data_IF_829999136185
#
_entry.id   IF_829999136185
#
_cell.length_a   1.000
_cell.length_b   1.000
_cell.length_c   1.000
_cell.angle_alpha   90.00
_cell.angle_beta   90.00
_cell.angle_gamma   90.00
#
_symmetry.space_group_name_H-M   'P 1'
#
loop_
_entity.id
_entity.type
_entity.pdbx_description
1 polymer ?
#
# COMPACT_ATOMS: atom_id res chain seq x y z
N UNK A 1 10.29 17.05 -5.04
CA UNK A 1 10.22 16.75 -3.85
C UNK A 1 11.57 15.93 -3.93
N UNK A 2 12.88 14.74 -4.37
CA UNK A 2 14.01 14.53 -4.48
C UNK A 2 14.99 15.93 -4.24
N UNK A 3 14.75 16.57 -5.58
CA UNK A 3 15.58 17.73 -5.67
C UNK A 3 15.49 18.61 -4.37
N UNK A 4 14.38 18.77 -3.41
CA UNK A 4 13.83 20.08 -2.43
C UNK A 4 14.41 19.11 -1.27
N UNK A 5 14.65 18.17 -0.99
CA UNK A 5 15.31 17.20 0.07
C UNK A 5 16.61 17.38 -0.20
N UNK A 6 17.18 17.34 -0.98
CA UNK A 6 18.77 17.85 -1.60
C UNK A 6 19.06 19.16 -1.14
N UNK A 7 18.44 20.03 -1.75
CA UNK A 7 18.46 21.36 -1.43
C UNK A 7 18.38 21.73 0.21
N UNK A 8 16.87 21.05 0.76
CA UNK A 8 16.77 21.60 2.21
C UNK A 8 16.73 20.27 2.86
N UNK A 9 17.91 19.36 3.72
CA UNK A 9 17.55 18.42 4.24
C UNK A 9 17.27 18.86 5.78
N UNK A 10 16.22 18.49 6.47
CA UNK A 10 15.97 18.76 7.71
C UNK A 10 16.61 17.95 8.66
N UNK A 11 17.16 16.83 8.56
CA UNK A 11 18.02 16.07 9.46
C UNK A 11 19.49 15.74 8.90
N UNK A 12 20.49 15.03 9.20
CA UNK A 12 21.49 14.81 8.48
C UNK A 12 21.82 13.36 8.63
N UNK A 13 22.00 12.91 7.50
CA UNK A 13 21.81 11.14 7.25
C UNK A 13 22.48 10.67 8.03
N UNK A 14 22.63 9.78 8.25
CA UNK A 14 23.42 8.54 9.19
C UNK A 14 24.00 7.77 8.00
N UNK A 15 22.99 7.27 7.11
CA UNK A 15 23.97 6.14 6.00
C UNK A 15 23.35 6.83 4.86
N UNK A 16 24.47 6.10 3.71
CA UNK A 16 24.41 6.91 2.69
C UNK A 16 23.34 6.69 1.68
N UNK A 17 22.96 8.27 0.79
CA UNK A 17 21.81 7.96 0.50
C UNK A 17 21.57 7.32 -1.11
N UNK A 18 22.97 6.72 -1.64
CA UNK A 18 22.37 5.85 -2.49
C UNK A 18 22.75 4.48 -1.80
N UNK A 19 22.83 4.06 -1.29
CA UNK A 19 22.71 2.80 -0.68
C UNK A 19 21.25 2.62 0.01
N UNK A 20 20.54 3.98 0.40
CA UNK A 20 19.32 3.76 0.74
C UNK A 20 18.45 3.60 -0.22
N UNK A 21 18.55 4.59 -1.42
CA UNK A 21 18.11 4.53 -2.86
C UNK A 21 18.02 3.47 -3.72
N UNK A 22 18.97 2.70 -3.77
CA UNK A 22 19.53 1.52 -4.30
C UNK A 22 18.30 0.23 -3.67
N UNK A 23 18.77 0.25 -2.56
CA UNK A 23 17.80 -1.16 -1.19
C UNK A 23 16.37 -0.69 -1.84
N UNK A 24 15.55 0.65 -1.17
CA UNK A 24 14.31 0.93 -1.68
C UNK A 24 13.60 0.62 -3.15
N UNK A 25 14.14 1.10 -4.00
CA UNK A 25 13.96 0.79 -5.57
C UNK A 25 14.23 -0.32 -5.66
N UNK A 26 14.76 -1.05 -5.61
CA UNK A 26 14.94 -2.56 -5.64
C UNK A 26 13.93 -2.64 -5.12
N UNK A 27 13.11 -2.77 -4.26
CA UNK A 27 11.98 -3.70 -3.58
C UNK A 27 10.67 -2.59 -4.43
N UNK A 28 10.61 -1.24 -4.90
CA UNK A 28 9.44 -0.76 -5.41
C UNK A 28 9.84 -1.28 -7.14
N UNK A 29 10.69 -2.05 -7.03
CA UNK A 29 10.13 -2.71 -8.68
C UNK A 29 9.35 -3.52 -8.96
N UNK A 30 9.80 -4.78 -8.16
CA UNK A 30 8.82 -5.85 -8.31
C UNK A 30 7.19 -5.60 -7.46
N UNK A 31 7.08 -4.55 -6.80
CA UNK A 31 6.01 -4.08 -6.07
C UNK A 31 5.04 -3.80 -7.08
N UNK A 32 5.98 -2.76 -7.99
CA UNK A 32 5.34 -2.36 -8.98
C UNK A 32 4.46 -3.22 -10.39
N UNK A 33 5.39 -4.09 -10.34
CA UNK A 33 4.75 -5.31 -11.15
C UNK A 33 4.06 -6.54 -10.31
N UNK A 34 3.70 -6.62 -9.41
CA UNK A 34 2.70 -6.92 -8.93
C UNK A 34 1.66 -6.53 -8.81
N UNK A 35 1.54 -4.97 -8.74
CA UNK A 35 0.62 -4.31 -9.03
C UNK A 35 -0.16 -4.65 -10.00
N UNK A 36 0.59 -3.94 -10.85
CA UNK A 36 0.11 -3.87 -12.24
C UNK A 36 -0.21 -5.04 -12.76
N UNK A 37 -0.05 -6.51 -12.40
CA UNK A 37 -0.74 -7.77 -13.05
C UNK A 37 -1.87 -8.36 -12.32
N UNK A 38 -1.44 -8.15 -10.51
CA UNK A 38 -2.62 -8.50 -9.77
C UNK A 38 -3.65 -7.40 -9.55
N UNK A 39 -3.51 -6.35 -9.56
CA UNK A 39 -4.60 -5.37 -9.44
C UNK A 39 -5.47 -5.08 -10.34
N UNK A 40 -5.75 -5.19 -11.34
CA UNK A 40 -6.48 -5.36 -12.60
C UNK A 40 -7.60 -6.04 -12.76
N UNK A 41 -6.60 -7.27 -12.24
CA UNK A 41 -7.56 -8.94 -12.33
C UNK A 41 -8.10 -9.14 -11.21
N UNK A 42 -7.49 -8.71 -9.60
CA UNK A 42 -8.17 -8.54 -9.09
C UNK A 42 -9.57 -7.74 -8.43
N UNK A 43 -9.00 -6.09 -8.54
CA UNK A 43 -9.90 -5.49 -7.88
C UNK A 43 -10.88 -5.22 -9.24
N UNK A 44 -10.40 -5.23 -10.30
CA UNK A 44 -11.37 -4.72 -11.38
C UNK A 44 -12.37 -5.96 -11.71
N UNK A 45 -11.31 -7.42 -11.76
CA UNK A 45 -12.03 -8.42 -12.12
C UNK A 45 -13.11 -8.73 -11.18
N UNK A 46 -13.28 -8.49 -9.90
CA UNK A 46 -13.99 -8.93 -8.79
C UNK A 46 -15.08 -8.03 -8.50
N UNK A 47 -14.32 -6.83 -8.85
CA UNK A 47 -15.72 -5.51 -9.08
C UNK A 47 -16.87 -5.51 -10.16
N UNK A 48 -16.73 -6.26 -11.05
CA UNK A 48 -17.30 -6.66 -12.31
C UNK A 48 -18.37 -7.44 -11.72
N UNK A 49 -17.33 -8.91 -11.52
CA UNK A 49 -18.30 -9.86 -11.21
C UNK A 49 -19.26 -9.67 -9.56
N UNK A 50 -18.95 -9.61 -8.92
CA UNK A 50 -19.96 -9.44 -7.84
C UNK A 50 -21.02 -8.26 -8.10
N UNK A 51 -20.81 -6.95 -8.95
CA UNK A 51 -22.05 -6.33 -9.81
C UNK A 51 -22.95 -7.20 -10.56
N UNK A 52 -22.40 -8.01 -11.23
CA UNK A 52 -23.19 -8.81 -12.07
C UNK A 52 -23.86 -9.68 -11.32
N UNK A 53 -23.57 -10.33 -10.08
CA UNK A 53 -24.33 -11.30 -9.38
C UNK A 53 -24.73 -10.62 -8.15
N UNK A 54 -24.83 -9.34 -8.49
CA UNK A 54 -25.24 -8.66 -6.75
C UNK A 54 -24.61 -8.96 -5.44
N UNK A 55 -23.62 -9.27 -5.55
CA UNK A 55 -22.97 -10.07 -4.30
C UNK A 55 -22.26 -8.46 -3.65
N UNK A 56 -22.27 -8.63 -2.18
CA UNK A 56 -21.96 -7.80 -1.76
C UNK A 56 -22.72 -6.08 -1.01
N UNK A 57 -22.39 -5.84 0.12
CA UNK A 57 -23.55 -4.71 0.67
C UNK A 57 -23.96 -3.68 0.06
N UNK A 58 -23.30 -2.97 -0.95
CA UNK A 58 -22.74 -1.97 -1.87
C UNK A 58 -24.12 -2.10 -2.83
N UNK A 59 -23.90 -3.44 -3.39
CA UNK A 59 -24.41 -3.92 -4.97
C UNK A 59 -26.30 -3.99 -4.29
N UNK A 60 -26.36 -4.69 -2.57
CA UNK A 60 -27.92 -5.03 -2.17
C UNK A 60 -28.49 -3.69 -1.31
N UNK A 61 -28.17 -3.03 -1.28
CA UNK A 61 -28.12 -1.68 -0.83
C UNK A 61 -29.09 -0.76 -2.23
N UNK A 62 -30.21 -0.14 -1.95
CA UNK A 62 -30.79 1.10 -2.76
C UNK A 62 -30.07 2.01 -2.82
N UNK A 63 -28.90 2.34 -2.80
CA UNK A 63 -27.93 3.34 -2.76
C UNK A 63 -27.61 4.33 -4.15
N UNK A 64 -27.74 5.55 -4.44
CA UNK A 64 -27.28 6.59 -5.53
C UNK A 64 -25.77 6.14 -5.37
N UNK A 65 -25.09 6.02 -6.84
CA UNK A 65 -23.82 6.46 -7.22
C UNK A 65 -22.92 6.98 -6.40
N UNK A 66 -23.27 8.24 -5.67
CA UNK A 66 -22.31 9.24 -4.87
C UNK A 66 -22.51 8.53 -3.17
N UNK A 67 -23.41 8.45 -2.78
CA UNK A 67 -23.30 7.44 -1.45
C UNK A 67 -22.76 6.18 -1.34
N UNK A 68 -22.77 5.20 -2.68
CA UNK A 68 -22.09 4.12 -2.52
C UNK A 68 -20.59 4.44 -2.76
N UNK A 69 -19.88 5.67 -3.56
CA UNK A 69 -18.71 5.53 -3.54
C UNK A 69 -17.98 6.39 -1.90
N UNK A 70 -18.88 7.19 -1.56
CA UNK A 70 -18.49 7.96 -0.28
C UNK A 70 -18.39 6.73 1.03
N UNK A 71 -19.34 5.58 0.85
CA UNK A 71 -19.07 5.07 1.89
C UNK A 71 -18.28 3.84 1.33
N UNK A 72 -17.86 3.65 0.27
CA UNK A 72 -16.64 2.53 0.08
C UNK A 72 -15.43 2.87 0.61
N UNK A 73 -15.26 4.63 0.29
CA UNK A 73 -13.97 4.84 0.39
C UNK A 73 -13.86 4.95 2.59
N UNK A 74 -14.97 4.78 3.16
CA UNK A 74 -14.70 4.97 4.35
C UNK A 74 -14.42 3.37 5.22
N UNK A 75 -15.49 2.88 4.10
CA UNK A 75 -15.05 1.49 4.46
C UNK A 75 -13.78 0.56 3.76
N UNK A 76 -13.12 1.56 3.09
CA UNK A 76 -11.80 0.99 2.25
C UNK A 76 -10.51 1.03 3.22
N UNK A 77 -10.80 2.99 3.78
CA UNK A 77 -9.84 3.21 4.63
C UNK A 77 -9.96 2.93 5.85
N UNK A 78 -10.88 2.21 6.36
CA UNK A 78 -11.00 1.33 7.51
C UNK A 78 -10.55 -0.06 7.55
N UNK A 79 -10.74 -0.53 6.30
CA UNK A 79 -10.27 -2.08 5.97
C UNK A 79 -8.69 -1.71 6.34
N UNK A 80 -8.08 -0.73 4.87
CA UNK A 80 -6.88 -0.34 5.71
C UNK A 80 -6.06 -0.27 6.47
N UNK A 81 -6.55 0.60 7.60
CA UNK A 81 -6.29 0.80 8.74
C UNK A 81 -6.58 -0.50 9.88
N UNK A 82 -7.32 -1.04 9.59
CA UNK A 82 -7.57 -3.06 10.77
C UNK A 82 -6.26 -3.68 9.69
N UNK A 83 -5.84 -3.30 8.55
CA UNK A 83 -5.05 -4.79 7.88
C UNK A 83 -4.05 -4.13 8.73
N UNK A 84 -3.27 -2.67 9.18
CA UNK A 84 -2.26 -1.66 9.11
C UNK A 84 -2.04 -2.67 10.79
N UNK A 85 -2.85 -2.47 11.89
CA UNK A 85 -3.05 -2.89 12.83
C UNK A 85 -2.58 -4.20 12.83
N UNK A 86 -3.21 -4.68 11.98
CA UNK A 86 -3.45 -6.63 12.26
C UNK A 86 -1.54 -7.11 11.59
N UNK A 87 -1.17 -6.10 10.97
CA UNK A 87 0.47 -6.45 10.40
C UNK A 87 1.38 -5.99 11.23
N UNK A 88 0.67 -5.13 12.45
CA UNK A 88 1.74 -4.94 13.75
C UNK A 88 1.55 -5.59 14.92
N UNK A 89 0.47 -6.68 14.79
CA UNK A 89 0.00 -7.47 15.47
C UNK A 89 0.53 -8.41 15.45
N UNK A 90 0.23 -8.93 14.42
CA UNK A 90 0.23 -10.66 14.41
C UNK A 90 1.78 -10.80 13.77
N UNK A 91 2.75 -11.88 14.75
CA UNK A 91 3.80 -11.66 14.64
C UNK A 91 4.54 -12.40 13.01
N UNK A 92 3.64 -13.42 12.37
CA UNK A 92 3.97 -13.49 10.76
C UNK A 92 3.95 -12.28 10.32
N UNK A 93 3.02 -11.50 10.30
CA UNK A 93 2.79 -10.34 9.45
C UNK A 93 3.73 -9.24 9.78
N UNK A 94 3.73 -9.01 11.01
CA UNK A 94 5.04 -8.14 11.46
C UNK A 94 6.21 -7.90 10.52
N UNK A 95 7.24 -9.71 10.77
CA UNK A 95 8.28 -10.05 9.75
C UNK A 95 8.62 -9.58 8.03
N UNK A 96 7.00 -9.40 7.84
CA UNK A 96 6.71 -8.68 6.75
C UNK A 96 7.13 -7.16 6.75
N UNK A 97 5.70 -6.79 7.79
CA UNK A 97 5.74 -5.01 7.73
C UNK A 97 6.76 -4.38 8.24
N UNK A 98 7.64 -4.92 9.25
CA UNK A 98 8.95 -4.47 9.54
C UNK A 98 9.99 -3.91 8.18
N UNK A 99 10.03 -4.78 7.33
CA UNK A 99 10.86 -4.45 6.19
C UNK A 99 10.29 -2.42 6.30
N UNK A 100 9.31 -2.05 6.51
CA UNK A 100 8.54 -0.77 6.23
C UNK A 100 9.39 0.00 6.95
N UNK A 101 9.43 -0.18 8.15
CA UNK A 101 9.64 0.19 9.44
C UNK A 101 11.21 0.48 9.53
N UNK A 102 12.08 -0.37 8.84
CA UNK A 102 13.49 -0.48 9.14
C UNK A 102 14.38 -0.02 8.57
N UNK A 103 13.79 1.22 7.59
CA UNK A 103 14.71 1.96 7.51
C UNK A 103 15.56 3.40 8.38
N UNK A 104 16.47 3.54 8.61
CA UNK A 104 17.75 4.07 9.62
C UNK A 104 16.90 6.19 9.64
N UNK A 105 17.39 6.37 8.42
CA UNK A 105 17.00 7.54 7.91
C UNK A 105 15.36 8.04 7.27
N UNK A 106 15.22 8.81 7.18
CA UNK A 106 13.62 9.08 6.48
C UNK A 106 13.99 10.01 5.11
N UNK A 107 13.27 9.37 4.11
CA UNK A 107 14.11 10.07 2.62
C UNK A 107 12.57 9.81 1.96
N UNK A 108 12.41 10.37 0.66
CA UNK A 108 11.03 10.19 -0.23
C UNK A 108 11.03 9.03 -1.15
N UNK A 109 12.14 7.86 -0.56
CA UNK A 109 11.81 6.68 -0.89
C UNK A 109 11.71 5.64 0.25
N UNK A 110 11.54 6.35 1.56
CA UNK A 110 11.68 5.48 2.75
C UNK A 110 9.73 4.97 2.60
N UNK A 111 9.04 5.74 2.44
CA UNK A 111 8.11 5.54 2.50
C UNK A 111 7.26 4.02 1.16
N UNK A 112 8.31 4.32 0.31
CA UNK A 112 7.62 2.94 -1.32
C UNK A 112 8.54 2.02 -0.51
N UNK A 113 8.81 1.38 0.43
CA UNK A 113 9.67 0.36 0.57
C UNK A 113 8.65 -0.57 1.29
N UNK A 114 8.46 -2.20 0.88
CA UNK A 114 7.44 -2.28 1.63
C UNK A 114 7.97 -4.14 0.91
N UNK A 115 8.08 -4.82 1.59
CA UNK A 115 8.02 -6.14 1.23
C UNK A 115 7.17 -6.77 0.29
N UNK A 116 8.23 -7.78 -0.84
CA UNK A 116 6.84 -8.33 -2.04
C UNK A 116 5.77 -8.98 -1.62
N UNK A 117 5.41 -9.62 -0.81
CA UNK A 117 4.57 -10.81 0.52
C UNK A 117 3.36 -9.60 0.54
N UNK A 118 3.92 -8.78 1.22
CA UNK A 118 3.18 -7.99 2.09
C UNK A 118 2.53 -7.24 0.95
N UNK A 119 3.17 -6.95 -0.14
CA UNK A 119 2.32 -6.03 -1.30
C UNK A 119 1.14 -6.90 -1.80
N UNK A 120 1.58 -7.96 -1.94
CA UNK A 120 0.27 -9.18 -2.91
C UNK A 120 -0.61 -9.56 -1.51
N UNK A 121 -0.19 -9.30 -0.41
CA UNK A 121 -1.25 -9.41 0.66
C UNK A 121 -2.19 -8.06 0.97
N UNK A 122 -2.10 -6.88 0.75
CA UNK A 122 -2.82 -6.10 0.38
C UNK A 122 -2.64 -5.63 -0.70
N UNK A 123 -3.31 -5.85 -1.97
CA UNK A 123 -3.91 -5.90 -3.28
C UNK A 123 -5.29 -7.02 -2.85
#
# INVERSE_FOLDING_TARGET
MAVWELISPRRRLTTPKMLRWLNNISLVFPNTLIVRLLFPTAAIGVAIYTNEQHWGLLNSLPLGATFSVLIAVVLLNLAIYLQHVVVHHVPLLWKLHRVHHADPDIDVTTGSRFHPLEMILSI
#
